data_IF_998843025092
#
_entry.id   IF_998843025092
#
_cell.length_a   1.000
_cell.length_b   1.000
_cell.length_c   1.000
_cell.angle_alpha   90.00
_cell.angle_beta   90.00
_cell.angle_gamma   90.00
#
_symmetry.space_group_name_H-M   'P 1'
#
loop_
_entity.id
_entity.type
_entity.pdbx_description
1 polymer ?
#
# COMPACT_ATOMS: atom_id res chain seq x y z
N UNK A 1 -6.90 36.40 -27.28
CA UNK A 1 -7.17 36.61 -26.14
C UNK A 1 -8.82 37.55 -25.93
N UNK A 2 -9.47 36.78 -25.78
CA UNK A 2 -11.16 37.21 -25.52
C UNK A 2 -11.32 37.97 -24.17
N UNK A 3 -11.02 39.07 -23.92
CA UNK A 3 -11.56 39.82 -22.54
C UNK A 3 -12.91 40.34 -22.05
N UNK A 4 -14.03 39.79 -23.01
CA UNK A 4 -14.91 40.84 -23.36
C UNK A 4 -16.02 40.74 -22.01
N UNK A 5 -15.76 39.68 -20.89
CA UNK A 5 -16.70 39.39 -20.05
C UNK A 5 -16.54 39.48 -18.69
N UNK A 6 -15.33 39.08 -18.21
CA UNK A 6 -14.54 39.04 -17.16
C UNK A 6 -13.10 38.81 -17.01
N UNK A 7 -12.28 40.00 -16.29
CA UNK A 7 -10.68 39.64 -16.60
C UNK A 7 -10.28 39.32 -14.93
N UNK A 8 -8.93 38.36 -14.85
CA UNK A 8 -8.89 38.42 -13.19
C UNK A 8 -7.83 38.84 -13.25
N UNK A 9 -6.82 38.88 -12.18
CA UNK A 9 -5.90 40.07 -11.85
C UNK A 9 -5.26 39.02 -10.42
N UNK A 10 -3.74 38.65 -10.80
CA UNK A 10 -3.07 37.70 -9.97
C UNK A 10 -1.14 38.59 -10.17
N UNK A 11 -0.72 39.25 -9.45
CA UNK A 11 1.01 39.48 -9.24
C UNK A 11 1.33 40.52 -10.32
N UNK A 12 0.27 41.69 -10.19
CA UNK A 12 0.04 42.61 -11.44
C UNK A 12 -0.30 42.09 -12.91
N UNK A 13 -0.12 40.51 -13.35
CA UNK A 13 -0.70 40.26 -14.70
C UNK A 13 -2.68 40.32 -14.48
N UNK A 14 -2.71 40.21 -15.77
CA UNK A 14 -3.97 39.97 -16.41
C UNK A 14 -4.68 38.72 -17.07
N UNK A 15 -5.68 38.32 -16.80
CA UNK A 15 -5.65 37.05 -17.33
C UNK A 15 -7.04 37.05 -17.50
N UNK A 16 -7.49 36.12 -18.98
CA UNK A 16 -9.17 36.04 -19.07
C UNK A 16 -9.10 34.36 -18.35
N UNK A 17 -10.79 34.07 -18.05
CA UNK A 17 -11.43 33.33 -17.19
C UNK A 17 -10.41 31.77 -17.41
N UNK A 18 -10.58 31.35 -18.23
CA UNK A 18 -9.57 30.04 -18.85
C UNK A 18 -8.33 30.16 -18.45
N UNK A 19 -6.97 31.30 -18.26
CA UNK A 19 -5.54 30.97 -18.21
C UNK A 19 -5.52 31.12 -16.77
N UNK A 20 -6.79 32.13 -16.06
CA UNK A 20 -6.53 32.36 -14.68
C UNK A 20 -6.73 31.11 -14.10
N UNK A 21 -7.60 30.43 -14.11
CA UNK A 21 -8.08 28.53 -13.66
C UNK A 21 -7.03 27.88 -14.29
N UNK A 22 -6.64 27.81 -15.32
CA UNK A 22 -5.34 26.92 -15.82
C UNK A 22 -3.92 26.83 -14.69
N UNK A 23 -4.02 28.03 -14.56
CA UNK A 23 -2.76 28.66 -13.95
C UNK A 23 -2.73 28.63 -12.31
N UNK A 24 -3.97 29.14 -11.90
CA UNK A 24 -4.28 29.15 -10.25
C UNK A 24 -5.55 28.32 -9.68
N UNK A 25 -6.21 27.84 -10.60
CA UNK A 25 -7.54 26.97 -10.33
C UNK A 25 -7.23 25.93 -9.50
N UNK A 26 -8.07 25.47 -8.65
CA UNK A 26 -8.24 24.35 -7.67
C UNK A 26 -8.02 22.67 -8.49
N UNK A 27 -7.16 22.13 -8.36
CA UNK A 27 -7.38 20.88 -9.57
C UNK A 27 -7.67 19.55 -7.99
N UNK A 28 -8.27 18.54 -9.09
CA UNK A 28 -8.80 17.41 -7.84
C UNK A 28 -7.47 17.05 -7.54
N UNK A 29 -7.10 15.98 -6.34
CA UNK A 29 -5.99 15.46 -5.94
C UNK A 29 -5.90 14.20 -6.68
N UNK A 30 -7.24 13.43 -6.97
CA UNK A 30 -6.93 12.43 -7.25
C UNK A 30 -7.04 12.25 -9.04
N UNK A 31 -7.91 12.96 -10.02
CA UNK A 31 -7.66 13.21 -11.11
C UNK A 31 -6.68 13.81 -12.04
N UNK A 32 -6.49 15.00 -11.14
CA UNK A 32 -5.98 15.71 -11.13
C UNK A 32 -6.51 17.07 -12.66
N UNK A 33 -7.44 16.81 -12.89
CA UNK A 33 -8.20 17.92 -13.49
C UNK A 33 -8.55 19.01 -12.44
N UNK A 34 -8.75 20.14 -13.27
CA UNK A 34 -9.02 21.29 -12.92
C UNK A 34 -10.79 21.54 -12.47
N UNK A 35 -11.33 21.64 -11.52
CA UNK A 35 -12.58 21.72 -10.40
C UNK A 35 -12.95 22.96 -10.89
N UNK A 36 -14.16 23.37 -11.65
CA UNK A 36 -14.74 24.42 -12.02
C UNK A 36 -15.20 25.13 -10.54
N UNK A 37 -15.50 26.51 -10.41
CA UNK A 37 -15.94 27.17 -9.44
C UNK A 37 -17.22 26.54 -8.98
N UNK A 38 -18.48 26.25 -10.25
CA UNK A 38 -19.90 25.85 -10.27
C UNK A 38 -20.02 24.41 -9.39
N UNK A 39 -18.98 23.66 -9.62
CA UNK A 39 -18.99 21.96 -8.80
C UNK A 39 -18.60 22.08 -7.33
N UNK A 40 -19.50 21.24 -7.09
CA UNK A 40 -19.64 20.46 -5.68
C UNK A 40 -18.55 19.91 -5.48
N UNK A 41 -17.52 19.90 -4.25
CA UNK A 41 -16.17 19.03 -3.85
C UNK A 41 -15.89 18.61 -2.55
N UNK A 42 -15.61 17.80 -2.11
CA UNK A 42 -15.21 16.83 -0.88
C UNK A 42 -13.76 18.12 -0.56
N UNK A 43 -13.64 17.52 0.67
CA UNK A 43 -12.29 18.21 0.96
C UNK A 43 -12.09 17.36 2.09
N UNK A 44 -10.83 16.40 2.09
CA UNK A 44 -10.30 15.94 3.19
C UNK A 44 -8.60 16.56 3.26
N UNK A 45 -8.39 16.76 4.28
CA UNK A 45 -7.70 17.62 4.73
C UNK A 45 -7.23 19.18 3.85
N UNK A 46 -6.06 19.07 3.59
CA UNK A 46 -5.63 20.31 2.65
C UNK A 46 -6.12 20.00 0.94
N UNK A 47 -6.30 18.64 0.89
CA UNK A 47 -6.77 18.28 -0.84
C UNK A 47 -8.35 18.11 -1.14
N UNK A 48 -8.71 18.74 -2.14
CA UNK A 48 -9.91 18.50 -2.91
C UNK A 48 -9.83 17.84 -3.91
N UNK A 49 -11.36 17.31 -4.06
CA UNK A 49 -11.84 16.40 -5.09
C UNK A 49 -12.87 16.19 -5.59
N UNK A 50 -13.56 16.39 -6.68
CA UNK A 50 -14.44 16.39 -7.27
C UNK A 50 -15.07 15.01 -6.24
N UNK A 51 -16.73 15.37 -6.31
CA UNK A 51 -17.71 14.04 -5.74
C UNK A 51 -17.76 12.78 -6.36
N UNK A 52 -17.43 12.70 -7.37
CA UNK A 52 -16.99 11.25 -8.34
C UNK A 52 -15.75 10.62 -8.11
N UNK A 53 -14.73 11.41 -7.41
CA UNK A 53 -13.04 11.38 -7.29
C UNK A 53 -13.32 10.71 -5.54
N UNK A 54 -14.15 11.35 -5.14
CA UNK A 54 -14.02 11.06 -3.59
C UNK A 54 -14.37 9.32 -3.33
N UNK A 55 -13.65 8.51 -3.71
CA UNK A 55 -14.01 7.13 -3.46
C UNK A 55 -12.73 6.28 -2.89
N UNK A 56 -13.02 4.99 -2.67
CA UNK A 56 -11.94 4.37 -2.56
C UNK A 56 -10.90 3.77 -3.45
N UNK A 57 -9.50 4.29 -3.56
CA UNK A 57 -8.59 3.49 -4.33
C UNK A 57 -8.74 2.05 -5.04
N UNK A 58 -9.63 1.24 -3.66
CA UNK A 58 -9.49 0.06 -3.96
C UNK A 58 -10.50 -0.84 -4.56
N UNK A 59 -11.75 -0.58 -4.00
CA UNK A 59 -13.00 -1.06 -3.92
C UNK A 59 -13.87 0.35 -5.59
N UNK A 60 -13.24 1.29 -5.57
CA UNK A 60 -14.43 2.44 -6.23
C UNK A 60 -15.29 3.06 -5.27
N UNK A 61 -15.80 2.53 -3.94
CA UNK A 61 -16.61 2.97 -3.52
C UNK A 61 -16.83 4.20 -3.12
N UNK A 62 -17.90 4.96 -3.33
CA UNK A 62 -18.43 6.72 -2.71
C UNK A 62 -18.60 6.88 -1.69
N UNK A 63 -17.54 7.53 -1.14
CA UNK A 63 -17.82 7.96 0.62
C UNK A 63 -18.73 8.85 0.73
N UNK A 64 -20.09 8.57 1.82
CA UNK A 64 -21.51 9.05 2.22
C UNK A 64 -20.49 10.05 3.58
N UNK A 65 -21.60 10.87 3.85
CA UNK A 65 -21.21 11.91 4.86
C UNK A 65 -21.30 10.92 6.17
N UNK A 66 -20.20 10.68 7.25
CA UNK A 66 -20.43 9.79 8.21
C UNK A 66 -19.64 8.66 7.85
N UNK A 67 -18.92 7.99 6.63
CA UNK A 67 -18.35 7.05 7.04
C UNK A 67 -16.65 7.34 7.15
N UNK A 68 -16.23 6.64 7.11
CA UNK A 68 -14.70 6.30 7.98
C UNK A 68 -14.08 6.13 6.64
N UNK A 69 -12.70 6.52 6.21
CA UNK A 69 -11.95 6.76 5.61
C UNK A 69 -10.63 6.49 5.71
N UNK A 70 -9.28 6.54 5.47
CA UNK A 70 -7.82 6.61 5.67
C UNK A 70 -7.04 7.79 4.83
N UNK A 71 -6.74 8.65 4.64
CA UNK A 71 -6.15 9.06 3.16
C UNK A 71 -4.57 8.31 3.72
N UNK A 72 -3.83 8.00 2.92
CA UNK A 72 -2.49 7.45 2.45
C UNK A 72 -1.48 8.25 1.54
N UNK A 73 -0.41 8.27 1.75
CA UNK A 73 0.62 8.62 0.55
C UNK A 73 -0.10 10.33 0.20
N UNK A 74 -0.39 10.90 1.28
CA UNK A 74 -1.12 12.07 1.39
C UNK A 74 -2.48 12.41 0.48
N UNK A 75 -2.56 11.42 -0.61
CA UNK A 75 -4.04 11.95 -1.60
C UNK A 75 -4.62 10.75 -2.01
N UNK A 76 -4.49 9.52 -1.41
CA UNK A 76 -5.17 8.64 -1.80
C UNK A 76 -5.57 8.01 -0.73
N UNK A 77 -7.51 7.82 -0.85
CA UNK A 77 -8.47 7.43 -0.38
C UNK A 77 -8.45 6.26 0.05
N UNK A 78 -8.62 5.44 1.28
CA UNK A 78 -8.85 4.51 1.24
C UNK A 78 -10.13 3.97 2.19
N UNK A 79 -11.38 3.09 1.91
CA UNK A 79 -11.90 3.11 3.11
C UNK A 79 -11.63 2.12 4.19
N UNK A 80 -12.61 1.94 5.10
CA UNK A 80 -11.98 1.41 6.75
C UNK A 80 -12.23 -0.14 6.06
N UNK A 81 -12.57 -0.70 5.44
CA UNK A 81 -13.03 -2.15 5.26
C UNK A 81 -11.71 -2.76 4.37
N UNK A 82 -11.09 -2.08 3.48
CA UNK A 82 -9.89 -2.11 2.19
C UNK A 82 -8.76 -2.36 3.38
N UNK A 83 -8.55 -0.90 4.05
CA UNK A 83 -7.35 -0.49 5.11
C UNK A 83 -6.97 -1.41 6.17
N UNK A 84 -7.94 -2.23 6.88
CA UNK A 84 -8.29 -2.97 7.81
C UNK A 84 -7.44 -4.80 7.26
N UNK A 85 -7.92 -4.55 6.06
CA UNK A 85 -8.04 -5.85 4.86
C UNK A 85 -6.40 -5.73 4.44
N UNK A 86 -5.72 -5.02 4.47
CA UNK A 86 -4.20 -4.35 4.32
C UNK A 86 -3.60 -4.78 5.46
N UNK A 87 -3.84 -4.18 6.49
CA UNK A 87 -3.23 -3.86 7.53
C UNK A 87 -2.99 -5.44 8.24
N UNK A 88 -4.28 -5.96 8.23
CA UNK A 88 -3.82 -7.44 8.30
C UNK A 88 -3.27 -8.38 7.78
N UNK A 89 -3.77 -8.44 6.46
CA UNK A 89 -2.13 -9.37 5.57
C UNK A 89 -1.09 -8.85 5.68
N UNK A 90 -0.47 -7.96 5.79
CA UNK A 90 0.84 -7.50 6.02
C UNK A 90 0.84 -7.91 7.88
N UNK A 91 0.69 -8.29 8.70
CA UNK A 91 0.54 -8.49 10.02
C UNK A 91 0.57 -10.35 10.10
N UNK A 92 -0.31 -10.92 8.82
CA UNK A 92 0.19 -12.24 8.57
C UNK A 92 1.36 -12.74 7.62
N UNK A 93 1.97 -12.13 6.54
CA UNK A 93 2.66 -12.59 6.48
C UNK A 93 4.13 -12.19 6.54
N UNK A 94 4.56 -11.28 7.83
CA UNK A 94 5.25 -11.11 8.94
C UNK A 94 5.58 -12.13 9.67
N UNK A 95 4.43 -12.56 9.92
CA UNK A 95 4.56 -13.68 11.22
C UNK A 95 4.56 -15.17 10.59
N UNK A 96 4.58 -15.61 9.07
CA UNK A 96 4.57 -16.52 8.33
C UNK A 96 6.04 -16.73 8.23
N UNK A 97 6.60 -17.12 8.93
CA UNK A 97 8.13 -17.99 8.84
C UNK A 97 7.42 -19.22 8.34
N UNK A 98 7.26 -19.97 6.98
CA UNK A 98 6.99 -20.58 6.48
C UNK A 98 7.81 -22.10 7.30
N UNK A 99 6.65 -22.67 8.24
CA UNK A 99 7.02 -23.99 9.04
C UNK A 99 7.67 -25.03 7.79
N UNK A 100 9.08 -25.09 8.07
CA UNK A 100 9.23 -26.40 6.91
C UNK A 100 9.03 -27.66 7.33
N UNK A 101 8.43 -28.13 6.67
CA UNK A 101 7.68 -29.70 6.94
C UNK A 101 8.77 -30.43 6.78
N UNK A 102 9.38 -31.13 8.33
CA UNK A 102 10.59 -32.33 7.78
C UNK A 102 9.59 -33.97 7.32
N UNK A 103 9.94 -34.43 6.05
CA UNK A 103 9.33 -35.63 6.28
C UNK A 103 9.63 -36.76 6.90
N UNK A 104 8.80 -38.16 6.28
CA UNK A 104 9.88 -39.42 7.19
C UNK A 104 10.97 -39.63 6.79
N UNK A 105 11.81 -39.56 5.57
CA UNK A 105 13.04 -39.85 4.97
C UNK A 105 13.89 -38.97 5.52
N UNK A 106 13.91 -37.63 5.48
CA UNK A 106 14.41 -36.68 6.16
C UNK A 106 14.55 -36.73 7.72
N UNK A 107 13.76 -37.18 8.60
CA UNK A 107 13.15 -37.38 10.24
C UNK A 107 14.88 -38.34 10.17
N UNK A 108 14.24 -39.22 9.55
CA UNK A 108 14.98 -40.61 9.57
C UNK A 108 16.64 -40.74 9.69
N UNK A 109 17.04 -39.55 8.53
CA UNK A 109 18.33 -39.13 8.15
C UNK A 109 18.87 -38.47 9.48
N UNK A 110 18.04 -37.77 10.12
CA UNK A 110 18.25 -36.81 10.67
C UNK A 110 18.77 -38.07 12.48
N UNK A 111 17.86 -38.42 12.52
CA UNK A 111 18.17 -39.49 13.86
C UNK A 111 18.71 -40.33 13.57
N UNK A 112 19.49 -41.05 12.67
CA UNK A 112 20.60 -41.68 12.57
C UNK A 112 21.71 -40.95 13.22
N UNK A 113 22.05 -39.61 12.85
CA UNK A 113 23.37 -38.65 13.28
C UNK A 113 23.16 -38.31 14.87
N UNK A 114 22.07 -37.98 14.62
CA UNK A 114 21.80 -37.55 16.67
C UNK A 114 21.61 -38.56 18.00
N UNK A 115 21.34 -39.80 16.95
CA UNK A 115 21.44 -41.25 18.31
C UNK A 115 23.17 -41.15 18.33
N UNK A 116 23.76 -41.56 17.36
CA UNK A 116 24.97 -41.36 17.52
C UNK A 116 26.04 -39.76 18.49
N UNK A 117 25.26 -38.83 17.80
CA UNK A 117 26.31 -37.46 18.53
C UNK A 117 24.95 -36.43 18.93
N UNK A 118 24.63 -36.05 19.96
CA UNK A 118 23.75 -34.92 20.64
C UNK A 118 24.16 -33.97 20.23
N UNK A 119 25.70 -33.71 19.85
CA UNK A 119 25.92 -31.84 19.48
C UNK A 119 27.23 -32.44 18.20
N UNK A 120 26.82 -33.06 16.64
CA UNK A 120 27.57 -33.37 15.53
C UNK A 120 28.29 -31.90 15.41
N UNK A 121 29.39 -32.04 14.44
CA UNK A 121 30.29 -30.91 14.25
C UNK A 121 29.75 -30.37 13.26
N UNK A 122 30.33 -29.05 12.96
CA UNK A 122 29.49 -28.10 11.76
C UNK A 122 29.86 -28.68 10.48
N UNK A 123 30.71 -29.23 10.34
CA UNK A 123 30.89 -30.27 8.66
C UNK A 123 30.28 -31.21 8.37
N UNK A 124 29.66 -32.23 9.92
CA UNK A 124 28.45 -33.00 9.57
C UNK A 124 26.80 -32.76 9.68
N UNK A 125 26.94 -31.68 10.35
CA UNK A 125 25.73 -30.93 10.09
C UNK A 125 25.56 -30.15 8.77
N UNK A 126 26.69 -29.61 8.39
CA UNK A 126 26.49 -29.09 6.38
C UNK A 126 26.19 -30.27 5.52
N UNK A 127 26.50 -31.32 5.53
CA UNK A 127 26.41 -32.72 4.92
C UNK A 127 25.23 -33.00 5.30
N UNK A 128 24.61 -32.99 6.48
CA UNK A 128 22.83 -33.26 6.86
C UNK A 128 22.27 -32.60 6.37
N UNK A 129 22.89 -30.88 5.59
CA UNK A 129 21.42 -30.11 5.65
C UNK A 129 21.46 -30.56 3.46
N UNK A 130 22.80 -30.50 3.24
CA UNK A 130 22.33 -31.08 1.76
C UNK A 130 21.86 -32.59 1.71
N UNK A 131 21.95 -33.52 2.73
CA UNK A 131 21.68 -34.89 2.08
C UNK A 131 20.27 -34.69 2.20
N UNK A 132 19.38 -33.84 3.61
CA UNK A 132 18.21 -33.63 3.39
C UNK A 132 17.54 -32.42 2.84
N UNK A 133 18.20 -31.76 2.11
CA UNK A 133 18.07 -30.41 1.49
C UNK A 133 17.06 -29.65 2.35
N UNK A 134 17.51 -29.48 3.87
CA UNK A 134 16.99 -29.12 5.13
C UNK A 134 18.01 -27.56 4.97
N UNK A 135 17.60 -26.14 5.33
CA UNK A 135 18.47 -24.97 5.95
C UNK A 135 18.88 -25.86 7.08
N UNK A 136 20.37 -25.49 6.81
CA UNK A 136 21.21 -26.03 8.57
C UNK A 136 20.62 -24.80 9.73
N UNK A 137 20.48 -24.13 9.60
CA UNK A 137 19.41 -23.72 11.00
C UNK A 137 17.80 -24.88 11.29
N UNK A 138 17.43 -25.45 9.72
CA UNK A 138 16.24 -26.54 10.72
C UNK A 138 16.57 -27.73 11.25
N UNK A 139 18.30 -28.15 10.84
CA UNK A 139 19.10 -29.54 11.26
C UNK A 139 19.66 -29.41 13.00
N UNK A 140 19.25 -27.99 13.36
CA UNK A 140 19.22 -27.73 14.65
C UNK A 140 18.12 -28.30 15.39
N UNK A 141 18.10 -29.37 16.01
CA UNK A 141 16.34 -29.70 16.88
C UNK A 141 16.93 -30.95 18.04
#
# INVERSE_FOLDING_TARGET
MNLFDKCYTRNGKIYCKEHFFKEFGTECASCKYSIASSEDVQRANEFIYHLQCFSCLICHHHFRTGEKFYLINDQKLVCKTDYDTIKNKVFHDTNKRSRTTVTQKQLEILKKVYTISIKPGRHIRESLAKDTGLDIRVVQV
#
